data_IF_714667363877
#
_entry.id   IF_714667363877
#
_cell.length_a   1.000
_cell.length_b   1.000
_cell.length_c   1.000
_cell.angle_alpha   90.00
_cell.angle_beta   90.00
_cell.angle_gamma   90.00
#
_symmetry.space_group_name_H-M   'P 1'
#
loop_
_entity.id
_entity.type
_entity.pdbx_description
1 polymer ?
#
# COMPACT_ATOMS: atom_id res chain seq x y z
N UNK A 1 13.12 -3.26 -8.77
CA UNK A 1 12.19 -4.06 -8.88
C UNK A 1 10.73 -4.57 -9.55
N UNK A 2 9.97 -5.60 -9.54
CA UNK A 2 9.18 -6.00 -10.54
C UNK A 2 7.90 -6.77 -9.54
N UNK A 3 7.09 -6.82 -10.09
CA UNK A 3 6.11 -7.72 -9.92
C UNK A 3 5.96 -9.16 -9.00
N UNK A 4 7.17 -9.94 -9.77
CA UNK A 4 7.53 -11.42 -9.64
C UNK A 4 8.93 -11.47 -8.27
N UNK A 5 9.20 -9.95 -7.99
CA UNK A 5 10.19 -10.07 -6.82
C UNK A 5 9.02 -9.37 -5.58
N UNK A 6 7.92 -9.26 -5.49
CA UNK A 6 7.13 -9.20 -4.31
C UNK A 6 7.11 -10.51 -3.81
N UNK A 7 7.52 -10.61 -2.04
CA UNK A 7 7.28 -11.99 -1.38
C UNK A 7 6.07 -11.82 -0.54
N UNK A 8 5.07 -12.36 -0.34
CA UNK A 8 3.69 -12.39 0.74
C UNK A 8 4.25 -12.03 2.39
N UNK A 9 3.72 -11.40 3.13
CA UNK A 9 3.94 -10.85 4.30
C UNK A 9 5.34 -9.74 4.46
N UNK A 10 6.22 -9.74 3.08
CA UNK A 10 6.91 -8.78 3.24
C UNK A 10 6.69 -6.80 3.06
N UNK A 11 7.74 -6.32 3.84
CA UNK A 11 6.82 -4.83 3.47
C UNK A 11 7.79 -4.13 2.35
N UNK A 12 6.69 -3.67 1.84
CA UNK A 12 7.06 -1.91 0.77
C UNK A 12 6.45 -0.93 1.27
N UNK A 13 6.74 -0.06 0.28
CA UNK A 13 6.38 1.31 0.99
C UNK A 13 5.75 1.53 -0.54
N UNK A 14 4.64 2.61 -0.38
CA UNK A 14 3.95 3.40 -1.18
C UNK A 14 4.74 4.78 -1.34
N UNK A 15 4.55 5.09 -2.55
CA UNK A 15 5.28 6.76 -2.67
C UNK A 15 3.94 7.60 -3.22
N UNK A 16 3.52 8.57 -2.60
CA UNK A 16 2.25 9.43 -2.66
C UNK A 16 2.68 10.80 -2.93
N UNK A 17 2.37 11.67 -3.50
CA UNK A 17 2.62 13.04 -3.32
C UNK A 17 1.75 13.94 -2.79
N UNK A 18 1.81 14.92 -1.75
CA UNK A 18 0.90 16.01 -2.19
C UNK A 18 0.83 16.97 -2.59
N UNK A 19 1.79 16.79 -3.91
CA UNK A 19 2.19 17.99 -4.68
C UNK A 19 2.49 17.63 -6.34
N UNK A 20 1.63 18.72 -7.10
CA UNK A 20 1.63 17.68 -8.55
C UNK A 20 3.44 18.24 -9.06
N UNK A 21 4.40 18.97 -8.64
CA UNK A 21 5.68 19.18 -8.44
C UNK A 21 6.43 18.06 -7.76
N UNK A 22 5.55 17.01 -7.35
CA UNK A 22 6.48 15.85 -6.85
C UNK A 22 7.89 16.23 -5.79
N UNK A 23 7.43 17.28 -4.84
CA UNK A 23 8.43 17.97 -3.99
C UNK A 23 8.13 17.71 -2.54
N UNK A 24 6.60 16.95 -2.03
CA UNK A 24 6.42 16.60 -1.33
C UNK A 24 6.22 14.96 -1.03
N UNK A 25 7.02 14.25 -0.82
CA UNK A 25 6.64 12.63 -0.74
C UNK A 25 5.91 12.52 0.29
N UNK A 26 4.99 11.85 -0.07
CA UNK A 26 4.15 10.60 1.51
C UNK A 26 5.23 9.58 1.12
N UNK A 27 5.37 8.93 2.35
CA UNK A 27 6.05 7.15 2.07
C UNK A 27 5.15 6.47 3.25
N UNK A 28 3.96 5.57 2.89
CA UNK A 28 3.29 4.72 3.99
C UNK A 28 3.99 2.95 3.90
N UNK A 29 4.42 2.54 4.58
CA UNK A 29 4.39 1.08 4.69
C UNK A 29 3.65 -0.15 4.53
N UNK A 30 3.38 -0.85 3.78
CA UNK A 30 2.29 -1.89 3.47
C UNK A 30 2.71 -3.06 3.18
N UNK A 31 2.62 -4.11 3.39
CA UNK A 31 2.65 -5.50 3.77
C UNK A 31 1.80 -5.84 2.52
N UNK A 32 3.11 -6.90 1.61
CA UNK A 32 2.06 -7.90 0.35
C UNK A 32 1.12 -8.79 0.97
N UNK A 33 0.24 -8.81 0.71
CA UNK A 33 -0.48 -10.10 1.07
C UNK A 33 -1.21 -10.98 0.18
N UNK A 34 -0.80 -10.88 -1.09
CA UNK A 34 -0.97 -11.60 -2.35
C UNK A 34 -1.95 -11.01 -3.69
N UNK A 35 -1.77 -11.40 -4.74
CA UNK A 35 -2.56 -11.23 -5.95
C UNK A 35 -3.99 -11.56 -5.40
N UNK A 36 -5.20 -10.84 -6.58
CA UNK A 36 -6.66 -11.12 -6.66
C UNK A 36 -7.28 -11.51 -5.22
N UNK A 37 -6.65 -10.90 -4.05
CA UNK A 37 -7.54 -11.24 -3.10
C UNK A 37 -8.92 -10.87 -3.05
N UNK A 38 -9.17 -9.83 -3.94
CA UNK A 38 -10.83 -9.71 -3.87
C UNK A 38 -11.43 -10.10 -5.26
N UNK A 39 -12.48 -9.84 -6.17
CA UNK A 39 -12.92 -10.02 -6.67
C UNK A 39 -12.25 -10.11 -7.92
N UNK A 40 -12.24 -10.44 -9.48
CA UNK A 40 -10.73 -10.11 -10.40
C UNK A 40 -11.98 -8.87 -10.73
N UNK A 41 -11.14 -8.13 -11.33
CA UNK A 41 -11.12 -6.79 -12.54
C UNK A 41 -12.21 -7.26 -13.40
N UNK A 42 -12.82 -6.76 -13.82
CA UNK A 42 -13.89 -7.36 -15.21
C UNK A 42 -12.66 -7.39 -16.47
N UNK A 43 -11.88 -6.71 -16.31
CA UNK A 43 -10.83 -6.89 -17.61
C UNK A 43 -10.06 -8.22 -17.60
N UNK A 44 -9.85 -8.97 -16.83
CA UNK A 44 -9.23 -10.11 -17.00
C UNK A 44 -7.55 -9.55 -16.00
N UNK A 45 -7.61 -8.41 -15.68
CA UNK A 45 -5.89 -7.79 -15.34
C UNK A 45 -5.99 -8.49 -13.95
N UNK A 46 -4.43 -8.35 -13.61
CA UNK A 46 -3.92 -8.88 -12.18
C UNK A 46 -3.55 -7.70 -11.23
N UNK A 47 -4.51 -8.01 -10.35
CA UNK A 47 -4.17 -7.12 -9.07
C UNK A 47 -2.98 -7.24 -8.10
N UNK A 48 -2.52 -6.47 -7.15
CA UNK A 48 -1.54 -6.88 -6.68
C UNK A 48 -1.90 -6.32 -5.24
N UNK A 49 -2.43 -7.01 -4.01
CA UNK A 49 -2.89 -6.32 -2.91
C UNK A 49 -1.86 -6.16 -1.79
N UNK A 50 -1.61 -5.05 -1.15
CA UNK A 50 -0.93 -4.72 0.09
C UNK A 50 -1.87 -4.13 1.10
N UNK A 51 -1.85 -4.86 2.10
CA UNK A 51 -2.07 -4.78 3.19
C UNK A 51 -1.52 -3.32 4.11
N UNK A 52 -2.03 -2.12 4.93
CA UNK A 52 -1.69 -1.45 5.68
C UNK A 52 -0.86 -1.79 6.80
N UNK A 53 0.50 -1.61 7.27
CA UNK A 53 1.29 -1.89 8.18
C UNK A 53 0.38 -1.88 9.86
N UNK A 54 -0.25 -0.80 9.43
CA UNK A 54 -0.69 -0.23 11.26
C UNK A 54 -2.02 -1.82 11.40
N UNK A 55 -2.66 -1.89 9.91
CA UNK A 55 -3.60 -2.72 10.29
C UNK A 55 -3.03 -4.51 10.14
N UNK A 56 -1.95 -4.78 9.89
CA UNK A 56 -1.06 -6.12 9.33
C UNK A 56 -0.39 -6.18 11.35
N UNK A 57 0.01 -5.18 11.94
CA UNK A 57 0.03 -4.73 13.14
C UNK A 57 -0.60 -5.39 13.99
N UNK A 58 -2.24 -5.14 14.04
CA UNK A 58 -3.46 -5.12 14.76
C UNK A 58 -4.05 -6.49 14.74
N UNK A 59 -4.31 -7.04 13.14
CA UNK A 59 -5.29 -7.75 13.00
C UNK A 59 -4.66 -9.06 12.28
N UNK A 60 -3.04 -8.56 12.11
CA UNK A 60 -2.77 -9.82 11.34
C UNK A 60 -2.60 -10.19 9.55
N UNK A 61 -1.73 -10.59 8.99
CA UNK A 61 -1.74 -9.96 7.40
C UNK A 61 -2.70 -11.16 6.73
N UNK A 62 -3.51 -10.46 6.63
CA UNK A 62 -4.65 -10.89 5.40
C UNK A 62 -5.15 -12.17 4.61
N UNK A 63 -4.12 -13.29 4.83
CA UNK A 63 -3.86 -13.99 3.51
C UNK A 63 -5.27 -15.01 3.92
N UNK A 64 -6.12 -15.27 2.54
CA UNK A 64 -6.82 -16.21 2.33
C UNK A 64 -6.43 -16.58 0.91
N UNK A 65 -5.09 -17.79 1.44
CA UNK A 65 -4.96 -19.06 0.10
C UNK A 65 -4.85 -20.07 0.97
N UNK A 66 -6.24 -20.52 0.85
CA UNK A 66 -6.80 -22.20 1.03
C UNK A 66 -6.45 -22.68 2.12
N UNK A 67 -6.76 -22.12 3.86
CA UNK A 67 -7.20 -23.01 4.79
C UNK A 67 -8.94 -23.25 4.98
N UNK A 68 -9.20 -24.17 4.85
CA UNK A 68 -10.72 -24.78 4.92
C UNK A 68 -11.31 -24.05 6.50
N UNK A 69 -12.19 -23.40 6.40
CA UNK A 69 -12.82 -22.76 7.77
C UNK A 69 -13.14 -24.87 8.59
N UNK A 70 -11.95 -24.56 10.09
CA UNK A 70 -12.13 -25.23 10.64
C UNK A 70 -14.03 -25.64 11.11
N UNK A 71 -15.08 -26.25 11.11
CA UNK A 71 -16.05 -25.98 11.87
C UNK A 71 -15.45 -25.40 13.48
N UNK A 72 -16.66 -24.59 13.71
CA UNK A 72 -16.53 -23.62 15.04
C UNK A 72 -16.42 -24.92 16.00
N UNK A 73 -15.56 -24.90 16.80
CA UNK A 73 -15.36 -25.63 17.87
C UNK A 73 -15.99 -24.79 19.59
N UNK A 74 -17.20 -24.82 19.81
CA UNK A 74 -17.73 -24.37 20.94
C UNK A 74 -16.71 -23.87 21.89
N UNK A 75 -16.91 -22.55 22.17
CA UNK A 75 -16.62 -21.45 23.04
C UNK A 75 -15.80 -20.30 23.07
N UNK A 76 -15.80 -19.47 21.97
CA UNK A 76 -15.18 -18.30 22.08
C UNK A 76 -16.28 -17.37 21.55
N UNK A 77 -16.50 -16.16 22.39
CA UNK A 77 -17.58 -15.32 21.15
C UNK A 77 -16.84 -14.65 20.30
N UNK A 78 -15.86 -15.13 19.84
CA UNK A 78 -15.88 -14.38 18.40
C UNK A 78 -17.21 -14.77 17.45
N UNK A 79 -17.82 -14.06 17.52
CA UNK A 79 -19.18 -13.00 16.16
C UNK A 79 -18.08 -13.17 15.11
N UNK A 80 -18.57 -13.77 13.78
CA UNK A 80 -18.23 -13.25 12.94
C UNK A 80 -18.42 -11.63 12.34
N UNK A 81 -17.58 -10.92 13.16
CA UNK A 81 -17.63 -9.71 12.47
C UNK A 81 -16.45 -9.65 11.42
N UNK A 82 -16.89 -8.99 10.59
CA UNK A 82 -16.39 -9.31 8.99
C UNK A 82 -15.24 -8.08 8.58
N UNK A 83 -13.78 -7.94 9.07
CA UNK A 83 -12.94 -7.17 8.28
C UNK A 83 -13.25 -5.68 8.37
N UNK A 84 -13.84 -4.98 9.90
CA UNK A 84 -13.55 -4.08 10.53
C UNK A 84 -12.38 -3.22 10.42
N UNK A 85 -11.05 -3.37 10.56
CA UNK A 85 -10.07 -2.29 10.97
C UNK A 85 -8.63 -3.13 9.42
N UNK A 86 -8.95 -4.25 8.29
CA UNK A 86 -8.01 -4.15 7.47
C UNK A 86 -8.04 -3.54 5.94
N UNK A 87 -7.40 -2.66 6.48
CA UNK A 87 -7.21 -1.38 4.96
C UNK A 87 -6.20 -1.98 3.88
N UNK A 88 -6.55 -2.01 2.81
CA UNK A 88 -6.03 -3.20 1.52
C UNK A 88 -5.55 -1.71 0.73
N UNK A 89 -4.58 -1.38 -0.33
CA UNK A 89 -4.65 -1.29 -1.67
C UNK A 89 -4.33 -1.92 -2.33
N UNK A 90 -5.44 -2.14 -4.12
CA UNK A 90 -5.08 -2.62 -4.96
C UNK A 90 -4.40 -2.13 -5.91
N UNK A 91 -3.25 -2.55 -6.70
CA UNK A 91 -1.91 -2.10 -7.51
C UNK A 91 -2.12 -2.91 -8.56
N UNK A 92 -1.73 -2.20 -9.94
CA UNK A 92 -1.68 -2.68 -11.04
C UNK A 92 -0.05 -3.24 -11.08
N UNK A 93 0.45 -4.07 -12.19
CA UNK A 93 1.66 -4.42 -12.30
C UNK A 93 2.83 -3.53 -12.67
N UNK A 94 2.23 -2.42 -13.44
CA UNK A 94 3.24 -1.04 -14.06
C UNK A 94 3.04 -0.42 -12.58
N UNK A 95 3.07 -0.52 -11.38
CA UNK A 95 2.77 0.67 -10.34
C UNK A 95 4.26 -0.28 -9.66
N UNK A 96 4.00 -1.67 -9.81
CA UNK A 96 5.18 -1.85 -8.82
C UNK A 96 6.63 -1.74 -9.55
N UNK A 97 7.62 -1.09 -8.34
CA UNK A 97 8.85 -0.60 -8.87
C UNK A 97 8.54 1.26 -8.98
N UNK A 98 7.66 1.32 -9.10
CA UNK A 98 7.61 3.00 -9.88
C UNK A 98 7.06 3.47 -8.38
N UNK A 99 5.68 3.40 -8.30
CA UNK A 99 4.58 3.66 -6.87
C UNK A 99 4.90 3.19 -5.93
N UNK A 100 4.96 1.93 -6.29
CA UNK A 100 5.40 1.16 -4.94
C UNK A 100 7.11 0.42 -4.65
N UNK A 101 7.71 0.50 -3.65
CA UNK A 101 9.22 0.09 -3.96
C UNK A 101 9.50 -0.53 -2.65
N UNK A 102 10.72 -0.90 -2.52
CA UNK A 102 11.59 -1.89 -1.84
C UNK A 102 11.97 -0.73 -0.63
N UNK A 103 12.52 -1.12 0.77
CA UNK A 103 13.45 -0.30 1.06
C UNK A 103 14.71 0.25 0.55
N UNK A 104 15.58 -0.26 -0.12
CA UNK A 104 16.70 0.11 -1.19
C UNK A 104 16.24 0.91 -1.88
N UNK A 105 15.22 1.08 -2.66
CA UNK A 105 14.89 1.61 -3.33
C UNK A 105 14.78 3.48 -2.87
N UNK A 106 13.69 3.09 -1.45
CA UNK A 106 13.29 4.76 -0.97
C UNK A 106 14.40 5.83 -0.91
N UNK A 107 15.82 5.70 -0.53
CA UNK A 107 16.98 6.93 -0.84
C UNK A 107 16.82 7.78 -1.84
N UNK A 108 16.46 6.72 -3.25
CA UNK A 108 16.42 7.72 -4.28
C UNK A 108 15.57 8.65 -4.80
N UNK A 109 13.91 7.40 -4.30
CA UNK A 109 12.96 8.69 -4.68
C UNK A 109 13.01 9.63 -3.38
N UNK A 110 12.82 9.74 -2.21
CA UNK A 110 13.40 10.81 -1.25
C UNK A 110 14.45 12.21 -1.55
N UNK A 111 15.72 11.50 -1.92
CA UNK A 111 16.64 12.30 -2.56
C UNK A 111 16.02 13.26 -3.55
N UNK A 112 15.62 11.95 -5.02
CA UNK A 112 14.95 12.64 -5.83
C UNK A 112 13.72 14.36 -5.73
N UNK A 113 12.67 14.02 -4.78
CA UNK A 113 11.78 14.94 -4.32
C UNK A 113 12.91 15.90 -3.35
N UNK A 114 13.91 16.15 -2.99
CA UNK A 114 14.47 16.96 -2.21
C UNK A 114 15.40 18.04 -3.30
N UNK A 115 16.18 17.10 -4.26
CA UNK A 115 16.43 18.07 -5.30
C UNK A 115 15.39 18.50 -6.28
N UNK A 116 14.15 18.50 -6.11
CA UNK A 116 13.21 18.89 -6.83
C UNK A 116 12.26 20.50 -6.17
N UNK A 117 12.38 20.04 -4.78
CA UNK A 117 12.02 20.59 -3.94
C UNK A 117 13.20 22.14 -3.43
N UNK A 118 14.40 21.81 -3.29
CA UNK A 118 15.53 22.62 -3.36
C UNK A 118 15.61 23.61 -4.84
N UNK A 119 15.38 22.78 -6.20
CA UNK A 119 15.30 23.91 -7.10
C UNK A 119 13.91 24.97 -7.38
N UNK A 120 13.28 24.32 -6.60
CA UNK A 120 11.61 25.33 -6.50
C UNK A 120 11.48 26.27 -5.11
N UNK A 121 12.75 26.43 -4.59
CA UNK A 121 12.87 26.68 -3.32
C UNK A 121 11.97 26.57 -2.34
N UNK A 122 12.21 25.06 -2.06
CA UNK A 122 11.17 24.63 -0.51
C UNK A 122 9.73 24.96 -0.76
N UNK A 123 8.73 24.67 -2.31
CA UNK A 123 7.63 25.07 -2.20
C UNK A 123 6.35 24.92 -0.69
N UNK A 124 5.44 25.44 -0.86
CA UNK A 124 4.77 25.39 0.49
C UNK A 124 3.74 25.02 -0.30
N UNK A 125 2.45 24.01 0.15
CA UNK A 125 1.21 23.74 -0.39
C UNK A 125 0.31 25.16 0.01
N UNK A 126 -0.52 26.18 -1.13
CA UNK A 126 -0.84 26.98 -0.89
C UNK A 126 -2.70 27.16 -0.61
N UNK A 127 -3.36 27.85 -0.30
CA UNK A 127 -4.39 27.44 -0.12
C UNK A 127 -5.08 28.13 -1.73
N UNK A 128 -5.98 27.87 -2.54
CA UNK A 128 -6.96 27.67 -3.68
C UNK A 128 -8.34 27.58 -2.99
N UNK A 129 -9.47 28.54 -3.41
CA UNK A 129 -10.56 28.02 -3.37
C UNK A 129 -10.94 27.32 -1.93
N UNK A 130 -9.99 27.59 -0.73
CA UNK A 130 -10.23 27.47 0.49
C UNK A 130 -9.83 25.66 0.81
N UNK A 131 -9.16 25.16 -0.33
CA UNK A 131 -8.48 24.16 -0.25
C UNK A 131 -6.93 24.03 0.06
N UNK A 132 -6.33 23.12 0.73
CA UNK A 132 -4.74 23.17 0.24
C UNK A 132 -4.39 22.37 -0.71
N UNK A 133 -3.78 23.19 -1.69
CA UNK A 133 -3.00 23.07 -3.16
C UNK A 133 -1.65 22.94 -3.63
#
# INVERSE_FOLDING_TARGET
>A
MDVNSLEVGATYYRITYADVAHTMPGIEPMVYAGMNLFDPPPDGSARYYFQDAVSVVRFGLGTQLGQEMQPIGETSDLSPDNGEGRVYWGHEAQEIGVAIVDLLALPAVVDGAIQRAKALGFPKLSKAKGKWV
#
